data_IF_979358356713
#
_entry.id   IF_979358356713
#
_cell.length_a   1.000
_cell.length_b   1.000
_cell.length_c   1.000
_cell.angle_alpha   90.00
_cell.angle_beta   90.00
_cell.angle_gamma   90.00
#
_symmetry.space_group_name_H-M   'P 1'
#
loop_
_entity.id
_entity.type
_entity.pdbx_description
1 polymer ?
#
# COMPACT_ATOMS: atom_id res chain seq x y z
N UNK A 1 -17.57 -11.96 -5.68
CA UNK A 1 -16.51 -11.80 -4.68
C UNK A 1 -16.13 -10.52 -5.23
N UNK A 2 -15.26 -9.26 -4.57
CA UNK A 2 -15.26 -7.75 -5.08
C UNK A 2 -14.07 -7.14 -5.95
N UNK A 3 -13.35 -8.79 -5.84
CA UNK A 3 -12.27 -8.06 -7.22
C UNK A 3 -11.27 -7.29 -6.26
N UNK A 4 -11.34 -7.18 -5.22
CA UNK A 4 -9.61 -6.85 -4.56
C UNK A 4 -9.14 -7.20 -4.16
N UNK A 5 -7.55 -6.90 -4.74
CA UNK A 5 -6.36 -7.43 -4.21
C UNK A 5 -5.89 -6.98 -2.88
N UNK A 6 -5.07 -7.71 -1.91
CA UNK A 6 -4.85 -7.17 -0.43
C UNK A 6 -3.39 -7.16 -0.37
N UNK A 7 -2.42 -6.49 -0.17
CA UNK A 7 -0.76 -6.62 -0.79
C UNK A 7 -0.01 -5.76 0.54
N UNK A 8 0.74 -6.77 1.12
CA UNK A 8 1.20 -6.40 1.81
C UNK A 8 3.34 -5.95 1.10
N UNK A 9 3.43 -4.41 1.28
CA UNK A 9 4.56 -3.56 1.08
C UNK A 9 5.55 -4.45 1.90
N UNK A 10 6.61 -4.96 1.31
CA UNK A 10 7.87 -5.05 2.07
C UNK A 10 9.13 -4.11 1.43
N UNK A 11 10.04 -3.72 2.43
CA UNK A 11 11.01 -3.10 2.26
C UNK A 11 11.05 -1.54 2.20
N UNK A 12 11.76 -0.85 1.37
CA UNK A 12 11.91 1.01 1.27
C UNK A 12 10.26 1.39 1.48
N UNK A 13 9.67 0.97 0.74
CA UNK A 13 8.40 1.34 0.16
C UNK A 13 7.35 0.80 1.48
N UNK A 14 7.68 0.19 2.35
CA UNK A 14 6.86 0.10 3.32
C UNK A 14 6.35 1.35 4.38
N UNK A 15 7.73 2.10 4.91
CA UNK A 15 7.97 3.16 5.56
C UNK A 15 7.96 4.24 5.22
N UNK A 16 7.48 4.67 4.02
CA UNK A 16 7.61 5.82 3.19
C UNK A 16 6.11 5.92 2.76
N UNK A 17 5.37 6.84 3.16
CA UNK A 17 3.58 7.05 2.77
C UNK A 17 4.22 7.50 0.98
N UNK A 18 5.07 8.49 0.83
CA UNK A 18 4.98 8.93 -0.83
C UNK A 18 5.41 7.84 -1.41
N UNK A 19 6.01 6.94 -1.43
CA UNK A 19 6.71 5.79 -2.22
C UNK A 19 5.29 4.61 -2.42
N UNK A 20 5.03 4.30 -0.75
CA UNK A 20 4.15 3.29 -0.69
C UNK A 20 2.67 3.75 -1.99
N UNK A 21 2.14 5.02 -2.00
CA UNK A 21 0.61 5.69 -3.04
C UNK A 21 1.33 5.40 -4.32
N UNK A 22 2.41 5.52 -4.81
CA UNK A 22 3.00 5.83 -6.13
C UNK A 22 3.07 3.91 -6.50
N UNK A 23 3.73 3.43 -5.48
CA UNK A 23 4.04 1.70 -5.61
C UNK A 23 2.86 1.16 -6.13
N UNK A 24 1.84 1.46 -5.10
CA UNK A 24 0.52 0.88 -4.98
C UNK A 24 -0.19 1.07 -6.71
N UNK A 25 -0.75 2.22 -6.77
CA UNK A 25 -1.38 2.79 -8.09
C UNK A 25 -0.20 1.75 -9.38
N UNK A 26 0.89 1.73 -9.06
CA UNK A 26 1.63 1.22 -10.41
C UNK A 26 1.34 -0.22 -10.50
N UNK A 27 1.27 -1.12 -9.38
CA UNK A 27 0.56 -2.33 -9.38
C UNK A 27 -0.52 -2.96 -9.39
N UNK A 28 -1.46 -1.82 -8.88
CA UNK A 28 -3.15 -1.54 -9.39
C UNK A 28 -3.34 -1.59 -11.21
N UNK A 29 -2.61 -0.93 -11.37
CA UNK A 29 -2.50 -0.93 -13.22
C UNK A 29 -2.29 -2.09 -14.14
N UNK A 30 -1.07 -2.46 -12.97
CA UNK A 30 -0.51 -3.79 -13.73
C UNK A 30 -1.57 -4.94 -13.63
N UNK A 31 -1.82 -5.10 -12.66
CA UNK A 31 -2.82 -6.12 -12.41
C UNK A 31 -3.90 -5.96 -12.99
N UNK A 32 -4.53 -5.50 -13.53
CA UNK A 32 -5.79 -4.89 -13.47
C UNK A 32 -5.40 -5.15 -15.75
N UNK A 33 -4.24 -4.71 -16.01
CA UNK A 33 -4.03 -5.21 -17.15
C UNK A 33 -3.57 -6.64 -17.39
N UNK A 34 -3.57 -7.28 -16.86
CA UNK A 34 -2.86 -9.02 -16.76
C UNK A 34 -4.14 -9.76 -15.89
N UNK A 35 -4.90 -9.11 -15.55
CA UNK A 35 -5.87 -10.05 -14.21
C UNK A 35 -7.15 -9.23 -14.18
N UNK A 36 -8.44 -9.31 -15.72
CA UNK A 36 -9.33 -8.44 -15.75
C UNK A 36 -10.15 -8.52 -14.61
N UNK A 37 -10.08 -9.04 -13.83
CA UNK A 37 -11.05 -9.82 -12.68
C UNK A 37 -10.62 -8.26 -11.33
N UNK A 38 -9.39 -7.93 -11.30
CA UNK A 38 -9.45 -7.48 -10.33
C UNK A 38 -9.57 -5.87 -10.57
N UNK A 39 -10.27 -5.13 -9.55
CA UNK A 39 -11.02 -3.97 -9.77
C UNK A 39 -10.18 -2.91 -8.76
N UNK A 40 -9.48 -3.51 -7.67
CA UNK A 40 -9.00 -2.67 -7.20
C UNK A 40 -7.79 -3.23 -5.88
N UNK A 41 -6.72 -2.95 -5.01
CA UNK A 41 -5.90 -2.95 -4.26
C UNK A 41 -5.82 -2.50 -3.10
N UNK A 42 -5.58 -3.06 -1.96
CA UNK A 42 -5.42 -2.17 -0.86
C UNK A 42 -4.41 -2.99 -0.20
N UNK A 43 -3.62 -1.95 0.69
CA UNK A 43 -2.39 -2.39 1.60
C UNK A 43 -3.04 -2.77 2.65
N UNK A 44 -2.39 -4.01 2.81
CA UNK A 44 -2.08 -4.34 4.40
C UNK A 44 -1.09 -3.90 5.15
N UNK A 45 -1.50 -3.15 6.49
CA UNK A 45 -0.31 -2.52 6.73
C UNK A 45 -0.61 -2.99 8.43
N UNK A 46 0.16 -3.74 8.57
CA UNK A 46 0.66 -4.05 9.77
C UNK A 46 0.25 -3.06 11.23
N UNK A 47 -0.76 -2.93 12.19
CA UNK A 47 -1.01 -2.15 13.41
C UNK A 47 0.20 -1.62 14.15
N UNK A 48 1.30 -2.10 14.18
CA UNK A 48 2.16 -1.65 14.20
C UNK A 48 2.99 -0.62 13.50
N UNK A 49 3.05 -0.70 12.51
CA UNK A 49 3.47 0.69 11.53
C UNK A 49 3.12 1.97 11.69
N UNK A 50 1.64 1.77 11.42
CA UNK A 50 1.21 3.30 11.93
C UNK A 50 1.33 4.18 13.34
N UNK A 51 1.57 3.36 13.92
CA UNK A 51 2.11 4.15 15.50
C UNK A 51 3.19 4.94 15.01
N UNK A 52 4.22 4.39 14.01
CA UNK A 52 5.73 5.28 14.07
C UNK A 52 5.44 6.67 13.38
N UNK A 53 4.68 6.53 12.31
CA UNK A 53 4.15 7.44 11.91
C UNK A 53 3.46 8.61 12.37
N UNK A 54 2.63 8.60 13.76
CA UNK A 54 2.01 9.53 14.44
C UNK A 54 3.65 10.44 15.24
N UNK A 55 4.54 9.31 15.52
CA UNK A 55 5.73 9.89 16.48
C UNK A 55 6.37 10.57 15.74
N UNK A 56 6.74 10.75 14.51
CA UNK A 56 7.43 11.64 14.00
C UNK A 56 6.99 13.01 13.70
N UNK A 57 5.29 13.15 13.36
CA UNK A 57 5.31 14.67 13.40
C UNK A 57 5.55 15.07 14.93
N UNK A 58 5.59 15.06 15.87
CA UNK A 58 5.59 15.22 17.32
C UNK A 58 6.83 16.35 17.71
N UNK A 59 8.12 15.92 16.86
CA UNK A 59 9.36 16.47 16.76
C UNK A 59 9.17 17.66 15.94
N UNK A 60 8.74 18.62 16.07
CA UNK A 60 8.82 20.07 15.90
C UNK A 60 8.57 20.94 16.81
#
# INVERSE_FOLDING_TARGET
>A
ETGVVKLQMQGACSGCPSSAVTLKSGIENMLMHYVPEVKSVEQEMDEEEVKEEENESVTS
#
